data_IF_094698754766
#
_entry.id   IF_094698754766
#
_cell.length_a   1.000
_cell.length_b   1.000
_cell.length_c   1.000
_cell.angle_alpha   90.00
_cell.angle_beta   90.00
_cell.angle_gamma   90.00
#
_symmetry.space_group_name_H-M   'P 1'
#
loop_
_entity.id
_entity.type
_entity.pdbx_description
1 polymer ?
#
# COMPACT_ATOMS: atom_id res chain seq x y z
N UNK A 1 19.84 22.31 4.13
CA UNK A 1 19.66 21.23 3.77
C UNK A 1 17.79 21.93 2.80
N UNK A 2 17.63 21.81 0.93
CA UNK A 2 16.63 22.12 0.64
C UNK A 2 15.94 21.36 0.99
N UNK A 3 14.28 20.98 1.97
CA UNK A 3 13.49 20.34 2.32
C UNK A 3 12.29 19.93 1.28
N UNK A 4 12.04 18.91 0.81
CA UNK A 4 11.18 18.20 -0.26
C UNK A 4 9.74 17.35 0.12
N UNK A 5 8.76 17.72 0.02
CA UNK A 5 7.17 17.26 0.49
C UNK A 5 6.80 16.51 -0.90
N UNK A 6 6.67 15.43 -1.10
CA UNK A 6 5.78 14.74 -2.46
C UNK A 6 6.30 15.56 -3.47
N UNK A 7 7.47 15.91 -3.42
CA UNK A 7 8.83 16.04 -4.53
C UNK A 7 8.77 17.71 -5.01
N UNK A 8 7.91 18.37 -4.58
CA UNK A 8 8.07 19.66 -4.40
C UNK A 8 8.88 20.24 -3.32
N UNK A 9 9.32 21.45 -3.33
CA UNK A 9 10.03 21.98 -2.11
C UNK A 9 9.13 22.72 -1.34
N UNK A 10 9.69 23.05 0.17
CA UNK A 10 9.03 23.87 0.97
C UNK A 10 8.96 25.39 0.47
N UNK A 11 9.94 25.84 -0.08
CA UNK A 11 9.76 27.48 -0.46
C UNK A 11 8.83 27.45 -1.62
N UNK A 12 8.38 26.64 -2.83
CA UNK A 12 7.83 26.49 -3.43
C UNK A 12 5.85 25.91 -2.93
N UNK A 13 6.07 25.16 -1.78
CA UNK A 13 5.12 24.66 -1.73
C UNK A 13 4.49 26.25 -1.16
N UNK A 14 5.09 27.50 0.18
CA UNK A 14 4.86 28.70 0.06
C UNK A 14 4.16 29.40 -0.70
N UNK A 15 5.34 29.76 -1.77
CA UNK A 15 5.53 30.78 -2.87
C UNK A 15 4.24 30.73 -3.83
N UNK A 16 4.10 29.51 -4.32
CA UNK A 16 3.48 29.14 -5.70
C UNK A 16 1.77 28.24 -5.19
N UNK A 17 1.94 27.31 -4.23
CA UNK A 17 0.62 27.03 -3.47
C UNK A 17 0.18 27.59 -2.35
N UNK A 18 0.95 28.76 -1.64
CA UNK A 18 0.10 29.55 -0.73
C UNK A 18 -0.16 28.98 0.58
N UNK A 19 0.48 27.82 0.88
CA UNK A 19 0.75 27.10 2.13
C UNK A 19 1.64 28.23 2.89
N UNK A 20 1.24 28.00 4.49
CA UNK A 20 2.18 29.16 5.37
C UNK A 20 3.15 27.63 5.86
N UNK A 21 3.99 28.47 6.76
CA UNK A 21 4.87 27.81 7.49
C UNK A 21 4.47 26.98 8.63
N UNK A 22 2.98 27.12 9.01
CA UNK A 22 2.53 26.40 10.37
C UNK A 22 1.70 25.15 9.60
N UNK A 23 1.16 25.57 8.45
CA UNK A 23 0.55 24.48 7.79
C UNK A 23 2.13 23.05 7.39
N UNK A 24 2.85 23.22 7.25
CA UNK A 24 3.91 22.40 6.73
C UNK A 24 4.70 22.05 8.47
N UNK A 25 4.27 22.51 9.35
CA UNK A 25 5.28 22.01 10.63
C UNK A 25 5.11 20.53 11.11
N UNK A 26 3.74 20.20 10.76
CA UNK A 26 4.13 18.48 11.32
C UNK A 26 4.78 17.73 10.09
N UNK A 27 5.24 18.23 9.05
CA UNK A 27 5.48 17.40 8.10
C UNK A 27 7.32 17.82 7.96
N UNK A 28 7.97 18.43 9.00
CA UNK A 28 8.98 19.16 8.81
C UNK A 28 10.07 17.94 9.59
N UNK A 29 10.83 17.82 10.01
CA UNK A 29 11.77 17.48 10.94
C UNK A 29 11.98 17.37 12.20
N UNK A 30 11.98 17.19 13.07
CA UNK A 30 12.16 17.51 14.51
C UNK A 30 13.53 18.39 14.64
N UNK A 31 14.00 18.72 15.11
CA UNK A 31 15.57 20.16 15.19
C UNK A 31 16.20 19.00 15.94
N UNK A 32 17.62 18.45 15.33
CA UNK A 32 18.72 17.58 15.45
C UNK A 32 19.11 18.37 16.72
N UNK A 33 19.14 19.67 17.13
CA UNK A 33 19.95 19.92 18.81
C UNK A 33 19.23 19.71 19.68
N UNK A 34 17.62 20.04 19.27
CA UNK A 34 16.38 19.37 20.36
C UNK A 34 16.92 18.16 21.04
N UNK A 35 17.24 17.14 19.86
CA UNK A 35 16.98 15.48 19.75
C UNK A 35 18.66 15.45 20.57
N UNK A 36 19.23 16.34 20.51
CA UNK A 36 20.57 16.18 20.94
C UNK A 36 20.70 16.66 22.49
N UNK A 37 20.13 17.44 22.63
CA UNK A 37 20.33 18.36 23.90
C UNK A 37 19.27 17.59 25.11
N UNK A 38 17.77 17.20 24.33
CA UNK A 38 17.29 16.37 25.60
C UNK A 38 17.79 15.26 25.69
N UNK A 39 18.53 14.47 24.52
CA UNK A 39 18.96 12.90 24.52
C UNK A 39 18.17 12.20 24.21
N UNK A 40 16.91 12.48 23.11
CA UNK A 40 15.78 11.59 22.89
C UNK A 40 16.54 10.22 21.42
N UNK A 41 16.01 9.24 22.10
CA UNK A 41 16.37 8.23 21.28
C UNK A 41 15.25 7.00 21.20
N UNK A 42 15.04 6.92 20.23
CA UNK A 42 14.51 5.94 18.94
C UNK A 42 14.69 4.71 18.50
N UNK A 43 13.60 3.91 19.30
CA UNK A 43 14.01 2.45 19.30
C UNK A 43 12.85 1.97 18.43
N UNK A 44 12.91 1.14 17.65
CA UNK A 44 12.13 0.25 16.71
C UNK A 44 11.41 -0.88 17.66
N UNK A 45 10.24 -0.79 17.47
CA UNK A 45 9.34 -1.82 19.31
C UNK A 45 9.79 -3.25 18.02
N UNK A 46 9.67 -3.41 16.58
CA UNK A 46 10.01 -4.48 15.97
C UNK A 46 11.25 -5.27 16.25
N UNK A 47 12.21 -4.45 16.49
CA UNK A 47 13.74 -5.26 17.22
C UNK A 47 13.60 -6.23 18.17
N UNK A 48 12.85 -5.41 19.29
CA UNK A 48 12.65 -6.48 20.20
C UNK A 48 11.41 -7.44 20.79
N UNK A 49 10.03 -7.33 19.33
CA UNK A 49 9.19 -8.21 19.83
C UNK A 49 8.56 -8.70 18.26
N UNK A 50 8.52 -9.80 18.08
CA UNK A 50 8.06 -10.73 17.15
C UNK A 50 6.87 -10.30 16.45
N UNK A 51 6.71 -9.22 15.29
CA UNK A 51 5.44 -8.37 15.05
C UNK A 51 4.67 -9.86 14.56
N UNK A 52 3.56 -10.09 14.78
CA UNK A 52 2.16 -11.15 14.46
C UNK A 52 1.22 -10.56 14.48
N UNK A 53 0.62 -10.17 13.21
CA UNK A 53 -0.95 -8.98 13.23
C UNK A 53 -2.26 -9.87 14.37
N UNK A 54 -1.99 -10.98 13.28
CA UNK A 54 -2.81 -12.30 14.09
C UNK A 54 -2.77 -12.24 15.37
N UNK A 55 -1.69 -12.32 16.55
CA UNK A 55 -1.43 -12.51 17.66
C UNK A 55 -1.83 -11.23 18.11
N UNK A 56 -1.54 -10.37 17.70
CA UNK A 56 -2.12 -8.45 18.30
C UNK A 56 -3.41 -8.86 17.80
N UNK A 57 -3.79 -8.74 17.08
CA UNK A 57 -5.44 -8.90 16.57
C UNK A 57 -5.93 -9.71 18.01
N UNK A 58 -5.56 -10.92 18.37
CA UNK A 58 -6.27 -11.53 19.49
C UNK A 58 -6.19 -11.39 20.66
N UNK A 59 -4.78 -10.58 20.87
CA UNK A 59 -4.37 -10.03 22.20
C UNK A 59 -5.16 -8.75 22.67
N UNK A 60 -5.39 -7.96 21.64
CA UNK A 60 -6.39 -6.34 21.51
C UNK A 60 -7.44 -6.98 21.55
N UNK A 61 -8.45 -8.27 21.21
CA UNK A 61 -9.81 -8.19 20.96
C UNK A 61 -9.47 -8.98 23.03
N UNK A 62 -9.01 -9.68 23.33
CA UNK A 62 -8.82 -10.73 24.78
C UNK A 62 -8.65 -9.30 25.82
N UNK A 63 -8.03 -8.24 25.51
CA UNK A 63 -7.34 -7.16 26.81
C UNK A 63 -7.75 -5.87 26.42
N UNK A 64 -8.60 -5.43 25.49
CA UNK A 64 -8.10 -4.08 24.86
C UNK A 64 -9.54 -4.07 24.56
N UNK A 65 -10.53 -4.92 24.63
CA UNK A 65 -11.87 -4.50 23.82
C UNK A 65 -12.11 -4.39 22.21
N UNK A 66 -10.97 -4.82 21.85
CA UNK A 66 -10.79 -4.69 19.99
C UNK A 66 -11.93 -4.87 19.59
N UNK A 67 -12.89 -4.36 18.57
CA UNK A 67 -13.90 -4.55 17.84
C UNK A 67 -13.37 -4.63 16.32
N UNK A 68 -13.53 -5.80 15.45
CA UNK A 68 -13.02 -6.06 14.19
C UNK A 68 -14.44 -5.43 13.46
N UNK A 69 -14.05 -4.90 12.28
CA UNK A 69 -14.67 -4.20 11.32
C UNK A 69 -16.16 -5.76 11.31
N UNK A 70 -17.39 -4.76 10.66
CA UNK A 70 -18.50 -5.85 10.74
C UNK A 70 -18.12 -6.46 9.47
N UNK A 71 -17.65 -5.47 8.69
CA UNK A 71 -17.27 -5.95 6.98
C UNK A 71 -15.57 -6.21 7.02
N UNK A 72 -15.10 -6.26 5.67
CA UNK A 72 -13.84 -6.06 5.33
C UNK A 72 -13.68 -5.04 4.94
N UNK A 73 -12.67 -5.00 4.73
CA UNK A 73 -11.95 -3.71 3.80
C UNK A 73 -11.59 -4.12 2.12
N UNK A 74 -12.02 -3.15 1.61
CA UNK A 74 -11.65 -3.40 -0.28
C UNK A 74 -9.98 -3.78 -0.48
N UNK A 75 -10.16 -4.75 -1.16
CA UNK A 75 -8.70 -5.27 -1.61
C UNK A 75 -8.09 -6.45 -0.69
N UNK A 76 -8.46 -6.46 0.50
CA UNK A 76 -8.22 -7.48 1.63
C UNK A 76 -9.45 -8.64 2.00
N UNK A 77 -9.21 -9.70 2.45
CA UNK A 77 -10.07 -10.57 3.44
C UNK A 77 -9.88 -10.32 4.96
N UNK A 78 -9.26 -9.52 5.08
CA UNK A 78 -9.20 -8.91 6.54
C UNK A 78 -10.21 -8.18 7.14
N UNK A 79 -10.56 -8.43 8.28
CA UNK A 79 -11.33 -7.20 9.12
C UNK A 79 -11.15 -6.17 10.39
N UNK A 80 -9.79 -6.64 10.60
CA UNK A 80 -9.28 -5.87 11.78
C UNK A 80 -8.06 -4.96 11.72
N UNK A 81 -7.27 -5.46 10.40
CA UNK A 81 -6.22 -4.11 9.86
C UNK A 81 -6.70 -2.58 9.09
N UNK A 82 -6.37 -1.95 9.74
CA UNK A 82 -6.36 -0.61 9.07
C UNK A 82 -7.67 -0.24 9.12
N UNK A 83 -8.68 -0.34 10.45
CA UNK A 83 -10.32 -0.32 10.00
C UNK A 83 -10.47 1.68 10.73
N UNK A 84 -9.96 2.41 10.90
CA UNK A 84 -10.08 3.29 11.22
C UNK A 84 -9.84 4.22 10.38
N UNK A 85 -9.19 4.22 9.06
CA UNK A 85 -8.82 5.36 7.81
C UNK A 85 -10.28 4.73 7.13
N UNK A 86 -10.21 5.90 6.19
CA UNK A 86 -11.44 5.44 5.00
C UNK A 86 -10.20 6.14 3.57
N UNK A 87 -9.17 6.36 3.61
CA UNK A 87 -8.44 6.53 2.36
C UNK A 87 -7.37 5.06 1.89
N UNK A 88 -7.49 4.23 2.96
CA UNK A 88 -6.51 3.24 2.70
C UNK A 88 -6.26 2.22 1.81
N UNK A 89 -7.96 2.02 1.20
CA UNK A 89 -8.47 1.25 0.67
C UNK A 89 -7.60 1.88 -1.25
N UNK A 90 -7.96 3.07 -1.08
CA UNK A 90 -6.96 3.67 -2.33
C UNK A 90 -5.54 3.81 -2.70
N UNK A 91 -4.91 3.66 -1.20
CA UNK A 91 -3.67 3.50 -1.14
C UNK A 91 -3.09 1.91 -2.25
N UNK A 92 -4.00 0.86 -1.64
CA UNK A 92 -3.68 -0.23 -2.14
C UNK A 92 -3.92 -0.51 -3.22
N UNK A 93 -5.04 -0.02 -3.92
CA UNK A 93 -6.01 -0.23 -5.37
C UNK A 93 -4.73 0.76 -6.02
N UNK A 94 -4.11 1.96 -5.51
CA UNK A 94 -2.72 2.59 -6.49
C UNK A 94 -1.84 1.61 -6.41
N UNK A 95 -1.39 1.03 -5.13
CA UNK A 95 -0.04 0.51 -5.28
C UNK A 95 -0.26 -1.09 -5.98
N UNK A 96 -1.31 -1.38 -6.28
CA UNK A 96 -1.88 -2.72 -7.56
C UNK A 96 -1.54 -2.11 -8.74
N UNK A 97 -2.08 -1.05 -8.96
CA UNK A 97 -1.84 -0.45 -10.29
C UNK A 97 -0.48 0.06 -10.90
N UNK A 98 0.45 0.38 -9.46
CA UNK A 98 1.60 0.52 -9.94
C UNK A 98 2.53 -0.51 -10.15
N UNK A 99 2.07 -1.35 -9.09
CA UNK A 99 3.25 -2.52 -8.93
C UNK A 99 2.99 -4.29 -9.21
N UNK A 100 1.62 -3.85 -9.60
CA UNK A 100 0.74 -5.22 -10.20
C UNK A 100 0.33 -6.25 -9.02
N UNK A 101 0.39 -5.61 -7.43
CA UNK A 101 0.38 -6.26 -6.10
C UNK A 101 -0.65 -5.47 -5.43
N UNK A 102 -1.45 -6.27 -4.92
CA UNK A 102 -3.01 -5.44 -4.11
C UNK A 102 -2.53 -5.84 -2.35
N UNK A 103 -3.64 -5.21 -1.58
CA UNK A 103 -3.50 -5.44 -0.42
C UNK A 103 -3.60 -7.03 0.15
N UNK A 104 -4.36 -8.15 -0.72
CA UNK A 104 -4.26 -9.46 -0.66
C UNK A 104 -3.09 -9.90 -0.47
N UNK A 105 -2.46 -9.38 -1.19
CA UNK A 105 -0.46 -9.94 -1.78
C UNK A 105 -0.28 -9.61 -0.57
N UNK A 106 -0.10 -8.41 -0.13
CA UNK A 106 0.85 -8.20 1.40
C UNK A 106 0.63 -9.05 2.77
N UNK A 107 -0.96 -9.22 3.22
CA UNK A 107 -1.53 -9.67 3.93
C UNK A 107 -1.18 -11.37 3.79
N UNK A 108 -1.94 -12.06 2.73
CA UNK A 108 -1.53 -13.36 1.90
C UNK A 108 0.23 -13.42 2.53
N UNK A 109 1.08 -12.66 1.59
CA UNK A 109 2.50 -13.26 1.99
C UNK A 109 2.79 -13.10 3.47
N UNK A 110 2.48 -12.27 4.45
CA UNK A 110 3.06 -12.12 5.40
C UNK A 110 2.12 -13.39 6.35
N UNK A 111 1.30 -13.95 5.86
CA UNK A 111 0.35 -14.87 7.27
C UNK A 111 1.06 -15.87 6.47
N UNK A 112 1.49 -16.47 5.13
CA UNK A 112 2.30 -17.85 4.89
C UNK A 112 3.36 -17.26 5.48
N UNK A 113 4.28 -16.76 5.49
CA UNK A 113 5.45 -16.44 6.11
C UNK A 113 5.35 -16.62 7.82
N UNK A 114 4.02 -16.73 8.58
CA UNK A 114 3.98 -16.71 9.49
C UNK A 114 3.74 -17.88 10.03
N UNK A 115 3.24 -18.73 9.04
CA UNK A 115 2.28 -20.10 9.42
C UNK A 115 1.32 -20.23 9.27
N UNK A 116 0.46 -18.99 9.15
CA UNK A 116 -1.49 -19.05 9.61
C UNK A 116 -1.83 -20.08 8.24
N UNK A 117 -1.45 -19.45 7.16
CA UNK A 117 -2.32 -19.91 5.77
C UNK A 117 -1.07 -20.53 4.88
N UNK A 118 -2.07 -21.30 3.91
CA UNK A 118 -0.95 -22.07 3.02
C UNK A 118 -0.69 -21.47 2.09
N UNK A 119 0.44 -21.49 1.15
CA UNK A 119 0.25 -20.99 -0.28
C UNK A 119 -0.98 -20.83 -1.27
N UNK A 120 -1.79 -22.05 -0.99
CA UNK A 120 -2.78 -22.30 -2.16
C UNK A 120 -3.74 -21.95 -1.24
N UNK A 121 -3.83 -21.36 -0.30
CA UNK A 121 -5.40 -20.90 0.31
C UNK A 121 -4.34 -18.96 0.05
N UNK A 122 -3.55 -18.62 0.08
CA UNK A 122 -3.06 -17.18 -0.03
C UNK A 122 -3.01 -16.89 -1.33
N UNK A 123 -2.91 -17.84 -2.63
CA UNK A 123 -3.07 -17.62 -4.07
C UNK A 123 -4.32 -17.14 -4.02
N UNK A 124 -5.50 -18.09 -3.74
CA UNK A 124 -6.84 -18.33 -3.90
C UNK A 124 -7.47 -16.56 -3.12
N UNK A 125 -7.14 -16.09 -2.30
CA UNK A 125 -7.11 -15.02 -1.83
C UNK A 125 -6.95 -13.68 -2.31
N UNK A 126 -5.73 -13.95 -2.72
CA UNK A 126 -5.44 -12.60 -3.74
C UNK A 126 -6.09 -12.74 -5.20
N UNK A 127 -6.51 -14.02 -5.39
CA UNK A 127 -7.38 -14.23 -6.97
C UNK A 127 -8.51 -13.25 -6.74
N UNK A 128 -8.79 -13.39 -5.56
CA UNK A 128 -10.22 -13.26 -5.21
C UNK A 128 -10.91 -11.48 -4.99
N UNK A 129 -9.58 -10.81 -4.46
CA UNK A 129 -9.64 -9.52 -3.94
C UNK A 129 -8.77 -8.62 -3.91
N UNK A 130 -7.34 -8.78 -4.32
CA UNK A 130 -6.33 -8.01 -4.89
C UNK A 130 -6.82 -6.54 -5.93
N UNK A 131 -7.54 -6.91 -7.04
CA UNK A 131 -7.97 -5.92 -7.97
C UNK A 131 -9.44 -5.40 -7.74
N UNK A 132 -10.10 -5.74 -6.65
CA UNK A 132 -11.31 -4.88 -5.45
C UNK A 132 -11.20 -3.16 -5.99
N UNK A 133 -12.69 -2.67 -6.57
CA UNK A 133 -12.21 -1.45 -6.65
C UNK A 133 -12.55 -1.12 -5.14
N UNK A 134 -12.11 -0.03 -4.59
CA UNK A 134 -12.47 0.51 -2.92
C UNK A 134 -14.15 2.06 -3.24
N UNK A 135 -15.25 1.20 -3.69
CA UNK A 135 -16.01 1.81 -3.18
C UNK A 135 -16.74 2.17 -2.44
N UNK A 136 -16.36 2.06 -1.35
CA UNK A 136 -17.25 1.86 0.16
C UNK A 136 -17.22 3.80 0.43
N UNK A 137 -15.95 4.44 0.19
CA UNK A 137 -15.57 6.11 0.92
C UNK A 137 -15.40 6.99 -0.96
N UNK A 138 -15.71 6.23 -1.91
CA UNK A 138 -15.16 6.96 -2.93
C UNK A 138 -15.25 8.57 -3.16
N UNK A 139 -17.17 8.87 -3.32
CA UNK A 139 -17.24 9.61 -3.09
C UNK A 139 -16.68 10.93 -2.04
N UNK A 140 -16.57 10.65 -0.94
CA UNK A 140 -16.07 11.23 0.16
C UNK A 140 -14.87 11.17 0.16
N UNK A 141 -13.88 10.51 -0.45
CA UNK A 141 -12.57 10.81 -0.61
C UNK A 141 -12.29 11.17 -1.91
N UNK A 142 -13.27 11.59 -2.62
CA UNK A 142 -12.66 12.35 -3.83
C UNK A 142 -13.26 14.12 -3.98
N UNK A 143 -14.40 14.21 -2.76
CA UNK A 143 -14.42 15.28 -2.27
C UNK A 143 -13.00 16.26 -1.29
N UNK A 144 -12.86 15.08 -0.44
CA UNK A 144 -11.45 15.65 0.60
C UNK A 144 -10.02 15.53 -0.74
N UNK A 145 -9.94 14.90 -1.63
CA UNK A 145 -8.89 15.13 -2.69
C UNK A 145 -9.49 16.40 -3.32
N UNK A 146 -9.82 16.89 -3.36
CA UNK A 146 -10.43 18.05 -4.30
C UNK A 146 -9.87 19.02 -4.32
N UNK A 147 -9.06 20.24 -4.51
CA UNK A 147 -8.69 21.40 -4.19
C UNK A 147 -9.76 22.33 -4.70
N UNK A 148 -10.21 22.61 -3.98
CA UNK A 148 -11.35 24.07 -4.61
C UNK A 148 -10.90 25.15 -4.50
N UNK A 149 -11.36 25.78 -5.57
CA UNK A 149 -10.57 27.39 -5.38
C UNK A 149 -11.36 28.24 -4.67
N UNK A 150 -12.38 27.91 -3.71
CA UNK A 150 -13.04 28.83 -2.58
C UNK A 150 -12.15 28.50 -1.31
N UNK A 151 -11.80 27.13 -1.32
CA UNK A 151 -10.57 27.43 0.18
C UNK A 151 -9.81 27.67 -0.03
N UNK A 152 -9.02 27.27 -1.33
CA UNK A 152 -7.42 27.46 -1.92
C UNK A 152 -7.41 27.87 -3.42
N UNK A 153 -7.46 29.31 -3.27
CA UNK A 153 -7.63 30.36 -4.43
C UNK A 153 -5.85 30.23 -4.54
N UNK A 154 -5.10 30.17 -4.51
CA UNK A 154 -3.75 29.63 -4.92
C UNK A 154 -3.33 28.33 -5.65
N UNK A 155 -3.52 27.29 -4.80
CA UNK A 155 -3.19 25.93 -4.59
C UNK A 155 -3.93 25.63 -6.11
N UNK A 156 -5.41 25.59 -5.95
CA UNK A 156 -6.11 25.30 -6.88
C UNK A 156 -6.16 25.47 -8.70
N UNK A 157 -4.89 26.69 -8.70
CA UNK A 157 -4.51 26.73 -10.05
C UNK A 157 -3.11 25.75 -10.35
N UNK A 158 -2.86 25.30 -9.68
CA UNK A 158 -1.53 24.69 -9.55
C UNK A 158 -1.55 23.23 -10.39
N UNK A 159 -2.73 22.95 -10.41
CA UNK A 159 -3.11 21.78 -10.13
C UNK A 159 -3.90 21.26 -12.11
N UNK A 160 -3.94 20.63 -13.05
CA UNK A 160 -4.46 20.21 -14.37
C UNK A 160 -5.70 20.83 -13.68
N UNK A 161 -6.48 19.30 -13.11
CA UNK A 161 -7.93 19.15 -12.72
C UNK A 161 -8.12 19.45 -10.88
N UNK A 162 -8.15 20.88 -10.50
CA UNK A 162 -8.58 20.94 -9.03
C UNK A 162 -9.54 19.97 -8.50
N UNK A 163 -10.45 19.85 -8.96
CA UNK A 163 -11.69 18.73 -8.48
C UNK A 163 -11.47 17.59 -9.28
N UNK A 164 -10.92 16.81 -7.94
CA UNK A 164 -10.74 15.55 -8.52
C UNK A 164 -11.77 13.92 -8.39
N UNK A 165 -12.47 13.71 -9.28
CA UNK A 165 -13.52 12.70 -9.80
C UNK A 165 -13.36 11.71 -10.08
N UNK A 166 -14.31 10.52 -10.14
CA UNK A 166 -13.85 8.90 -10.32
C UNK A 166 -13.28 8.97 -11.41
N UNK A 167 -13.58 9.35 -12.37
CA UNK A 167 -13.04 9.88 -14.51
C UNK A 167 -11.55 9.83 -14.02
N UNK A 168 -11.16 11.27 -13.43
CA UNK A 168 -9.95 12.05 -13.54
C UNK A 168 -8.69 10.38 -12.63
N UNK A 169 -9.82 10.18 -11.30
CA UNK A 169 -8.60 9.15 -10.54
C UNK A 169 -8.62 8.08 -11.77
N UNK A 170 -9.79 7.45 -12.27
CA UNK A 170 -9.20 6.44 -13.30
C UNK A 170 -8.35 6.87 -14.63
N UNK A 171 -8.07 7.94 -14.92
CA UNK A 171 -7.46 8.08 -16.03
C UNK A 171 -5.99 8.32 -15.44
N UNK A 172 -5.58 8.95 -14.32
CA UNK A 172 -4.52 8.87 -13.47
C UNK A 172 -4.16 7.52 -13.39
N UNK A 173 -5.28 6.66 -12.28
CA UNK A 173 -4.65 5.30 -12.43
C UNK A 173 -4.40 4.71 -13.72
N UNK A 174 -4.73 4.70 -15.12
CA UNK A 174 -4.65 4.10 -16.29
C UNK A 174 -3.35 4.82 -16.86
N UNK A 175 -2.94 5.90 -16.62
CA UNK A 175 -1.80 6.20 -16.86
C UNK A 175 -0.35 5.93 -16.15
N UNK A 176 -0.38 5.54 -14.83
CA UNK A 176 0.53 4.73 -13.77
C UNK A 176 -0.15 3.47 -14.07
N UNK A 177 -0.40 2.34 -14.88
CA UNK A 177 -0.18 0.99 -14.91
C UNK A 177 0.77 0.84 -16.37
N UNK A 178 2.17 0.72 -15.46
CA UNK A 178 3.09 0.18 -16.66
C UNK A 178 3.27 -0.72 -17.20
N UNK A 179 3.34 -0.71 -18.54
CA UNK A 179 3.13 -1.63 -19.45
C UNK A 179 3.62 -3.30 -19.74
N UNK A 180 4.52 -3.14 -19.05
CA UNK A 180 5.51 -4.87 -18.34
C UNK A 180 4.68 -4.96 -17.36
N UNK A 181 3.78 -4.71 -16.46
CA UNK A 181 2.99 -5.38 -15.78
C UNK A 181 1.62 -5.61 -16.35
N UNK A 182 1.15 -4.30 -17.19
CA UNK A 182 0.06 -4.58 -17.19
C UNK A 182 -0.31 -4.73 -18.77
N UNK A 183 -1.70 -4.96 -19.36
CA UNK A 183 -2.27 -5.21 -20.43
C UNK A 183 -3.73 -4.69 -20.69
N UNK A 184 -3.77 -4.26 -21.84
CA UNK A 184 -5.21 -4.25 -21.89
C UNK A 184 -5.62 -4.93 -22.95
N UNK A 185 -6.65 -5.49 -22.37
CA UNK A 185 -7.25 -6.87 -23.98
C UNK A 185 -8.92 -6.69 -23.45
N UNK A 186 -9.49 -6.95 -24.51
CA UNK A 186 -11.23 -7.16 -24.04
C UNK A 186 -12.34 -6.06 -23.46
N UNK A 187 -11.24 -4.54 -23.40
CA UNK A 187 -12.26 -3.47 -22.96
C UNK A 187 -11.44 -3.79 -21.28
N UNK A 188 -10.88 -4.24 -20.99
CA UNK A 188 -10.26 -4.58 -19.53
C UNK A 188 -8.85 -4.08 -19.36
N UNK A 189 -8.54 -3.78 -18.13
CA UNK A 189 -7.04 -4.21 -17.91
C UNK A 189 -6.83 -5.47 -16.99
N UNK A 190 -5.81 -5.71 -17.50
CA UNK A 190 -5.08 -7.31 -16.82
C UNK A 190 -3.90 -7.21 -16.73
N UNK A 191 -2.97 -7.95 -15.68
CA UNK A 191 -2.08 -8.51 -15.13
C UNK A 191 -1.56 -9.25 -16.34
N UNK A 192 -0.22 -9.02 -17.10
CA UNK A 192 0.56 -9.93 -17.17
C UNK A 192 0.71 -11.22 -17.09
N UNK A 193 0.90 -11.28 -15.74
CA UNK A 193 1.28 -11.96 -14.35
C UNK A 193 0.67 -12.41 -13.34
N UNK A 194 0.14 -13.95 -13.11
CA UNK A 194 -0.83 -13.51 -12.38
C UNK A 194 -0.17 -15.06 -11.10
N UNK A 195 -0.36 -14.45 -9.92
CA UNK A 195 0.40 -15.99 -9.02
C UNK A 195 -0.62 -17.05 -9.87
N UNK A 196 -2.02 -16.93 -9.65
CA UNK A 196 -2.67 -18.06 -10.09
C UNK A 196 -2.85 -18.74 -11.40
N UNK A 197 -1.91 -18.22 -12.06
CA UNK A 197 -1.91 -18.61 -13.33
C UNK A 197 -0.57 -19.72 -13.70
N UNK A 198 -0.10 -18.94 -12.23
CA UNK A 198 1.40 -20.33 -12.74
C UNK A 198 1.21 -21.42 -12.76
N UNK A 199 1.14 -22.61 -12.93
CA UNK A 199 1.11 -24.18 -12.74
C UNK A 199 2.18 -23.86 -11.25
N UNK A 200 1.54 -24.63 -10.13
CA UNK A 200 2.33 -25.47 -9.26
C UNK A 200 3.37 -25.80 -9.38
N UNK A 201 4.82 -25.21 -9.39
CA UNK A 201 5.72 -26.14 -9.42
C UNK A 201 5.72 -27.52 -8.66
N UNK A 202 5.49 -28.52 -9.54
CA UNK A 202 5.85 -29.64 -9.52
C UNK A 202 7.20 -29.93 -8.46
N UNK A 203 7.34 -30.11 -7.28
CA UNK A 203 8.46 -30.18 -6.51
C UNK A 203 10.10 -29.93 -7.42
N UNK A 204 10.09 -29.18 -6.96
CA UNK A 204 12.06 -28.74 -7.48
C UNK A 204 12.42 -29.44 -6.54
N UNK A 205 12.29 -30.01 -5.49
CA UNK A 205 13.40 -31.33 -4.89
C UNK A 205 13.64 -32.06 -5.42
N UNK A 206 13.12 -32.89 -6.91
CA UNK A 206 13.29 -33.56 -7.76
C UNK A 206 15.05 -33.16 -8.75
N UNK A 207 14.78 -31.72 -8.52
CA UNK A 207 15.73 -30.71 -9.60
C UNK A 207 17.54 -31.08 -8.55
N UNK A 208 17.21 -30.95 -7.39
CA UNK A 208 18.03 -30.90 -6.43
C UNK A 208 19.22 -32.18 -6.76
N UNK A 209 18.68 -33.36 -6.83
CA UNK A 209 19.30 -34.67 -6.60
C UNK A 209 19.83 -34.77 -8.16
N UNK A 210 19.33 -33.91 -9.23
CA UNK A 210 19.99 -34.52 -10.42
C UNK A 210 20.54 -33.73 -10.66
N UNK A 211 21.20 -32.40 -9.90
CA UNK A 211 22.02 -31.11 -9.94
C UNK A 211 23.45 -31.92 -9.05
N UNK A 212 23.03 -32.63 -8.10
CA UNK A 212 23.86 -33.25 -7.64
C UNK A 212 25.15 -34.69 -8.03
N UNK A 213 24.27 -35.31 -8.67
CA UNK A 213 24.24 -36.59 -9.66
C UNK A 213 25.65 -35.96 -10.81
N UNK A 214 25.06 -35.40 -11.28
CA UNK A 214 26.45 -34.59 -12.46
C UNK A 214 27.25 -33.70 -12.43
N UNK A 215 27.00 -33.42 -10.63
CA UNK A 215 28.62 -32.83 -10.49
C UNK A 215 29.59 -33.88 -9.60
N UNK A 216 29.10 -35.41 -9.16
CA UNK A 216 30.44 -36.24 -9.32
C UNK A 216 31.04 -37.12 -10.55
N UNK A 217 30.49 -37.15 -11.62
CA UNK A 217 31.36 -37.68 -12.97
C UNK A 217 32.00 -36.35 -13.61
N UNK A 218 33.02 -36.20 -12.46
CA UNK A 218 34.26 -34.90 -13.32
C UNK A 218 35.59 -35.25 -12.16
N UNK A 219 35.51 -36.38 -12.53
CA UNK A 219 37.30 -36.22 -12.21
C UNK A 219 38.25 -37.50 -13.36
#
# INVERSE_FOLDING_TARGET
NQIYLGGVSVAELIESFGLTQHDLLPYLPADPNEIQEKKIEVHYLGYYLKWHPQSCYYYAVEHGGFQASPERTSGTYSKYNSIDDKIDDFHYYTTLSKFGIGRATYDAAQEIRSGDITREEGVALVKRYDQEFPSRFSDEIFCYLSINEKEFPIASKMFEQPIFDKNYFIRLVDTFRSPHLWKYENGQWALRHTVWETPMYIDRDLDFEKRKINSTIGY
#
